data_IF_539300989184
#
_entry.id   IF_539300989184
#
_cell.length_a   1.000
_cell.length_b   1.000
_cell.length_c   1.000
_cell.angle_alpha   90.00
_cell.angle_beta   90.00
_cell.angle_gamma   90.00
#
_symmetry.space_group_name_H-M   'P 1'
#
loop_
_entity.id
_entity.type
_entity.pdbx_description
1 polymer ?
#
# COMPACT_ATOMS: atom_id res chain seq x y z
N UNK A 1 -13.55 36.73 -4.13
CA UNK A 1 -12.98 35.28 -3.13
C UNK A 1 -13.79 34.65 -2.63
N UNK A 2 -13.33 33.21 -2.83
CA UNK A 2 -14.31 32.48 -1.76
C UNK A 2 -14.48 32.24 -0.60
N UNK A 3 -15.04 31.59 0.35
CA UNK A 3 -14.92 31.66 1.72
C UNK A 3 -14.15 31.18 2.16
N UNK A 4 -13.50 31.61 3.58
CA UNK A 4 -12.81 31.03 4.48
C UNK A 4 -13.00 30.22 5.60
N UNK A 5 -12.53 29.03 5.60
CA UNK A 5 -13.14 28.27 6.80
C UNK A 5 -11.60 28.20 7.69
N UNK A 6 -11.91 27.94 8.78
CA UNK A 6 -10.80 27.45 9.75
C UNK A 6 -10.63 25.61 10.20
N UNK A 7 -9.94 25.03 10.54
CA UNK A 7 -10.05 24.09 10.62
C UNK A 7 -8.30 23.74 11.66
N UNK A 8 -8.23 23.19 12.32
CA UNK A 8 -6.95 22.59 12.83
C UNK A 8 -5.96 21.65 12.28
N UNK A 9 -6.73 20.59 11.56
CA UNK A 9 -5.77 20.02 10.80
C UNK A 9 -6.50 19.27 9.31
N UNK A 10 -5.95 19.44 8.33
CA UNK A 10 -6.18 19.23 7.08
C UNK A 10 -5.36 18.09 6.20
N UNK A 11 -6.00 16.81 6.16
CA UNK A 11 -5.40 15.57 5.44
C UNK A 11 -6.22 16.01 3.77
N UNK A 12 -4.92 15.82 3.35
CA UNK A 12 -4.94 15.89 1.52
C UNK A 12 -4.94 14.29 0.92
N UNK A 13 -6.02 13.66 0.61
CA UNK A 13 -6.49 12.45 0.02
C UNK A 13 -7.09 11.27 1.04
N UNK A 14 -8.29 10.61 0.76
CA UNK A 14 -8.82 9.78 1.76
C UNK A 14 -8.74 8.39 1.26
N UNK A 15 -7.59 7.79 0.91
CA UNK A 15 -7.00 6.51 0.73
C UNK A 15 -6.77 5.81 2.20
N UNK A 16 -6.42 4.85 2.01
CA UNK A 16 -6.00 4.07 3.37
C UNK A 16 -5.19 4.69 4.31
N UNK A 17 -4.10 5.39 3.92
CA UNK A 17 -3.21 6.09 5.19
C UNK A 17 -4.04 7.16 5.04
N UNK A 18 -4.56 8.77 4.46
CA UNK A 18 -5.11 9.58 4.98
C UNK A 18 -6.34 8.74 5.77
N UNK A 19 -7.04 8.07 5.95
CA UNK A 19 -8.38 7.54 6.58
C UNK A 19 -7.38 7.27 8.08
N UNK A 20 -6.30 6.58 8.34
CA UNK A 20 -5.73 6.16 9.39
C UNK A 20 -4.83 7.03 10.15
N UNK A 21 -4.39 7.95 9.74
CA UNK A 21 -4.07 8.95 10.30
C UNK A 21 -5.12 10.12 10.74
N UNK A 22 -6.36 10.54 9.54
CA UNK A 22 -7.54 11.22 10.43
C UNK A 22 -8.06 10.46 11.49
N UNK A 23 -8.33 9.15 11.58
CA UNK A 23 -8.97 8.33 12.86
C UNK A 23 -7.79 8.51 14.10
N UNK A 24 -6.38 8.45 13.63
CA UNK A 24 -5.77 8.71 14.90
C UNK A 24 -5.63 9.92 15.55
N UNK A 25 -5.57 11.21 14.50
CA UNK A 25 -6.07 12.96 15.01
C UNK A 25 -6.98 12.66 16.12
N UNK A 26 -8.54 12.53 15.14
CA UNK A 26 -10.05 12.39 15.75
C UNK A 26 -10.24 11.72 16.85
N UNK A 27 -9.16 10.69 17.82
CA UNK A 27 -9.43 10.01 18.43
C UNK A 27 -8.25 10.73 19.72
N UNK A 28 -7.50 11.76 19.49
CA UNK A 28 -6.81 12.42 20.13
C UNK A 28 -7.70 13.63 20.57
N UNK A 29 -8.98 14.08 19.91
CA UNK A 29 -9.70 14.94 19.97
C UNK A 29 -9.10 16.24 19.24
N UNK A 30 -8.53 16.58 18.21
CA UNK A 30 -8.19 16.88 17.09
C UNK A 30 -9.38 17.37 16.58
N UNK A 31 -10.07 18.55 15.90
CA UNK A 31 -10.65 18.94 14.78
C UNK A 31 -9.87 18.13 12.94
N UNK A 32 -10.06 17.85 12.34
CA UNK A 32 -9.80 17.29 10.96
C UNK A 32 -10.95 17.34 10.11
N UNK A 33 -10.48 17.79 8.84
CA UNK A 33 -10.95 18.26 7.68
C UNK A 33 -10.01 16.93 6.69
N UNK A 34 -10.80 15.35 5.77
CA UNK A 34 -9.89 15.06 4.81
C UNK A 34 -10.69 15.96 3.60
N UNK A 35 -9.47 16.75 2.63
CA UNK A 35 -9.44 17.18 1.00
C UNK A 35 -9.55 15.82 0.18
N UNK A 36 -10.79 15.27 -0.36
CA UNK A 36 -10.74 14.28 -1.30
C UNK A 36 -10.67 14.47 -2.51
N UNK A 37 -10.10 14.98 -3.85
CA UNK A 37 -10.02 15.18 -5.18
C UNK A 37 -11.45 14.22 -6.04
N UNK A 38 -11.28 12.98 -5.35
CA UNK A 38 -12.76 12.54 -6.52
C UNK A 38 -13.91 12.28 -5.32
N UNK A 39 -14.68 11.74 -6.11
CA UNK A 39 -16.50 11.35 -5.30
C UNK A 39 -16.81 10.72 -4.54
N UNK A 40 -15.33 9.70 -4.15
CA UNK A 40 -15.09 8.31 -2.65
C UNK A 40 -13.78 8.49 -2.59
N UNK A 41 -13.89 7.70 -1.28
CA UNK A 41 -12.82 7.21 -0.54
C UNK A 41 -12.21 6.57 -1.39
N UNK A 42 -10.25 6.28 -1.74
CA UNK A 42 -9.30 5.15 -1.96
C UNK A 42 -9.84 5.01 -3.74
N UNK A 43 -10.24 5.79 -4.49
CA UNK A 43 -10.53 5.77 -5.67
C UNK A 43 -9.30 5.11 -6.52
N UNK A 44 -7.88 4.70 -5.77
CA UNK A 44 -6.67 5.00 -6.75
C UNK A 44 -5.98 3.54 -6.26
N UNK A 45 -4.61 3.90 -5.46
CA UNK A 45 -3.66 2.67 -4.45
C UNK A 45 -4.42 1.92 -3.98
N UNK A 46 -5.61 2.50 -3.29
CA UNK A 46 -5.99 1.45 -1.85
C UNK A 46 -6.67 0.80 -2.45
N UNK A 47 -7.56 0.86 -3.52
CA UNK A 47 -8.41 -0.08 -4.04
C UNK A 47 -8.19 -0.84 -4.99
N UNK A 48 -7.08 -0.75 -5.38
CA UNK A 48 -6.10 -1.61 -6.54
C UNK A 48 -5.16 -2.30 -6.57
N UNK A 49 -5.27 -2.75 -5.47
CA UNK A 49 -4.17 -3.76 -5.07
C UNK A 49 -4.49 -5.05 -4.34
N UNK A 50 -3.46 -6.43 -4.21
CA UNK A 50 -3.67 -7.54 -3.80
C UNK A 50 -4.19 -7.88 -2.28
N UNK A 51 -4.77 -7.20 -1.76
CA UNK A 51 -5.40 -6.89 -0.62
C UNK A 51 -4.57 -7.74 0.51
N UNK A 52 -3.15 -8.21 0.61
CA UNK A 52 -2.01 -9.01 1.23
C UNK A 52 -2.02 -8.20 2.64
N UNK A 53 -2.13 -8.71 3.81
CA UNK A 53 -1.74 -8.40 5.17
C UNK A 53 -0.31 -9.06 5.02
N UNK A 54 0.75 -8.19 4.88
CA UNK A 54 2.41 -8.75 4.56
C UNK A 54 2.91 -8.89 6.26
N UNK A 55 3.86 -9.96 5.66
CA UNK A 55 4.40 -10.15 7.18
C UNK A 55 5.71 -9.51 7.54
N UNK A 56 6.31 -8.71 6.48
CA UNK A 56 8.06 -8.02 6.80
C UNK A 56 8.82 -8.60 6.10
N UNK A 57 8.89 -9.53 5.35
CA UNK A 57 9.98 -10.49 4.65
C UNK A 57 11.22 -10.08 3.91
N UNK A 58 10.50 -9.47 2.74
CA UNK A 58 11.18 -8.77 2.06
C UNK A 58 12.22 -7.54 2.09
N UNK A 59 11.58 -6.70 3.27
CA UNK A 59 12.62 -4.98 3.11
C UNK A 59 13.67 -5.35 3.68
N UNK A 60 14.23 -4.19 3.30
CA UNK A 60 15.63 -3.59 3.84
C UNK A 60 15.63 -3.66 5.24
N UNK A 61 16.62 -4.33 5.92
CA UNK A 61 16.97 -3.98 7.59
C UNK A 61 16.56 -2.20 7.94
N UNK A 62 16.09 -2.04 9.37
CA UNK A 62 15.80 -0.96 9.44
C UNK A 62 15.08 0.32 8.73
N UNK A 63 14.45 -0.05 7.85
CA UNK A 63 13.80 0.68 6.71
C UNK A 63 12.28 1.16 7.11
N UNK A 64 11.70 1.99 6.78
CA UNK A 64 10.57 2.53 7.10
C UNK A 64 9.49 1.48 6.97
N UNK A 65 9.99 1.04 5.50
CA UNK A 65 9.13 -0.41 5.05
C UNK A 65 9.10 -1.80 6.21
N UNK A 66 10.28 -2.08 6.69
CA UNK A 66 10.54 -2.94 7.56
C UNK A 66 9.71 -2.85 8.88
N UNK A 67 9.99 -1.52 9.50
CA UNK A 67 9.16 -1.61 10.78
C UNK A 67 7.83 -1.03 10.58
N UNK A 68 7.28 0.21 9.80
CA UNK A 68 5.67 -0.16 9.82
C UNK A 68 5.16 -1.12 9.44
N UNK A 69 5.40 -1.97 8.72
CA UNK A 69 5.13 -3.43 8.00
C UNK A 69 4.94 -4.44 8.87
N UNK A 70 6.02 -4.62 9.73
CA UNK A 70 5.97 -5.92 11.40
C UNK A 70 5.24 -5.34 12.15
N UNK A 71 5.36 -4.06 12.77
CA UNK A 71 4.53 -3.39 13.86
C UNK A 71 3.05 -3.00 13.21
N UNK A 72 2.85 -2.78 12.11
CA UNK A 72 1.17 -2.34 11.31
C UNK A 72 1.00 -4.05 11.35
N UNK A 73 1.49 -5.01 10.72
CA UNK A 73 0.89 -6.41 10.59
C UNK A 73 0.08 -6.43 12.24
N UNK A 74 0.76 -6.40 13.36
CA UNK A 74 0.48 -6.96 14.52
C UNK A 74 -1.09 -5.94 15.23
N UNK A 75 -0.87 -4.33 14.47
CA UNK A 75 -1.65 -2.97 15.15
C UNK A 75 -3.04 -3.93 14.18
N UNK A 76 -2.76 -4.25 13.05
CA UNK A 76 -3.62 -4.80 11.75
C UNK A 76 -4.68 -5.51 12.32
N UNK A 77 -4.11 -6.30 12.21
CA UNK A 77 -5.08 -7.72 13.34
C UNK A 77 -5.76 -7.47 14.08
N UNK A 78 -5.37 -6.68 15.07
CA UNK A 78 -5.93 -6.20 16.45
C UNK A 78 -7.14 -5.70 15.64
N UNK A 79 -6.59 -4.58 14.84
CA UNK A 79 -7.65 -3.75 14.56
C UNK A 79 -9.09 -4.67 13.83
N UNK A 80 -8.42 -5.45 12.92
CA UNK A 80 -9.45 -6.20 12.33
C UNK A 80 -10.63 -7.07 13.03
N UNK A 81 -9.77 -7.59 13.60
CA UNK A 81 -10.62 -8.58 15.05
C UNK A 81 -11.73 -7.92 15.67
N UNK A 82 -11.26 -6.58 15.93
CA UNK A 82 -11.91 -5.57 17.06
C UNK A 82 -12.81 -5.36 16.63
N UNK A 83 -13.15 -4.96 14.99
CA UNK A 83 -14.23 -4.23 14.14
C UNK A 83 -14.95 -5.21 13.54
N UNK A 84 -14.49 -6.40 13.50
CA UNK A 84 -14.97 -7.64 12.56
C UNK A 84 -14.73 -7.36 11.27
N UNK A 85 -13.80 -7.16 10.57
CA UNK A 85 -13.43 -7.10 9.44
C UNK A 85 -13.21 -7.95 8.09
N UNK A 86 -13.71 -8.75 7.35
CA UNK A 86 -13.33 -9.80 6.87
C UNK A 86 -11.98 -9.69 6.72
N UNK A 87 -11.74 -10.81 7.32
CA UNK A 87 -9.61 -11.22 6.69
C UNK A 87 -9.20 -12.99 6.78
N UNK A 88 -8.51 -13.26 6.46
CA UNK A 88 -8.48 -14.50 6.34
C UNK A 88 -6.65 -14.57 7.09
N UNK A 89 -6.39 -15.42 8.03
CA UNK A 89 -4.68 -15.72 7.69
C UNK A 89 -4.53 -16.72 7.01
N UNK A 90 -4.94 -16.81 5.78
CA UNK A 90 -4.55 -17.89 4.83
C UNK A 90 -3.08 -18.71 4.58
N UNK A 91 -2.24 -17.38 5.07
CA UNK A 91 -0.52 -18.11 4.85
C UNK A 91 -0.27 -17.94 3.10
N UNK A 92 1.40 -17.72 3.25
CA UNK A 92 1.77 -17.67 1.91
C UNK A 92 3.19 -18.58 2.13
N UNK A 93 3.09 -18.98 0.88
CA UNK A 93 4.28 -20.20 0.13
C UNK A 93 5.21 -19.22 -0.62
N UNK A 94 6.54 -19.15 -0.71
CA UNK A 94 7.30 -18.47 -1.14
C UNK A 94 8.27 -19.97 -1.84
N UNK A 95 8.21 -20.01 -2.98
CA UNK A 95 8.87 -21.52 -3.57
C UNK A 95 9.75 -21.85 -4.00
N UNK A 96 10.33 -22.37 -4.52
CA UNK A 96 11.45 -22.68 -4.99
C UNK A 96 11.86 -23.90 -5.70
N UNK A 97 12.76 -23.33 -7.29
CA UNK A 97 12.61 -25.22 -7.70
C UNK A 97 13.87 -25.50 -8.09
N UNK A 98 14.82 -24.63 -7.94
CA UNK A 98 16.61 -24.75 -7.89
C UNK A 98 17.37 -24.85 -6.91
N UNK A 99 18.61 -25.52 -6.84
CA UNK A 99 19.84 -25.11 -5.72
C UNK A 99 19.60 -23.39 -6.10
N UNK A 100 19.74 -22.64 -6.40
CA UNK A 100 19.77 -20.98 -6.71
C UNK A 100 19.01 -20.84 -6.04
N UNK A 101 17.56 -20.99 -6.04
CA UNK A 101 16.51 -20.26 -5.34
C UNK A 101 16.31 -20.40 -3.84
N UNK A 102 17.25 -22.14 -3.77
CA UNK A 102 16.99 -22.28 -2.26
C UNK A 102 18.24 -21.29 -1.23
N UNK A 103 19.08 -21.02 -2.01
CA UNK A 103 19.85 -19.88 -1.86
C UNK A 103 19.45 -18.56 -1.31
N UNK A 104 18.52 -17.79 -1.98
CA UNK A 104 17.49 -16.97 -2.38
C UNK A 104 16.81 -16.80 -0.91
N UNK A 105 16.30 -18.44 -0.80
CA UNK A 105 14.70 -18.68 0.44
C UNK A 105 15.79 -18.53 1.54
N UNK A 106 16.87 -18.71 2.11
CA UNK A 106 17.96 -18.39 3.21
C UNK A 106 18.06 -17.08 3.36
N UNK A 107 18.18 -16.93 2.27
CA UNK A 107 18.72 -15.14 2.33
C UNK A 107 17.42 -14.49 2.78
N UNK A 108 16.13 -14.89 2.28
CA UNK A 108 14.90 -14.03 2.36
C UNK A 108 14.54 -14.36 4.09
N UNK A 109 15.07 -15.52 4.38
CA UNK A 109 14.63 -15.88 6.00
C UNK A 109 15.90 -15.18 6.46
N UNK A 110 17.03 -14.98 6.57
CA UNK A 110 18.12 -14.17 7.65
C UNK A 110 17.10 -13.17 7.64
N UNK A 111 16.74 -11.94 6.28
CA UNK A 111 16.52 -10.85 6.16
C UNK A 111 15.47 -10.64 7.09
N UNK A 112 14.33 -11.54 7.16
CA UNK A 112 13.00 -11.35 7.85
C UNK A 112 13.15 -11.39 9.50
N UNK A 113 14.13 -12.62 10.09
CA UNK A 113 14.07 -12.48 11.18
C UNK A 113 15.05 -11.25 11.60
N UNK A 114 15.82 -10.65 10.33
CA UNK A 114 16.63 -9.13 10.89
C UNK A 114 15.39 -7.99 11.21
N UNK A 115 14.45 -8.45 10.31
CA UNK A 115 13.15 -7.58 10.69
C UNK A 115 12.59 -7.87 11.72
N UNK A 116 12.76 -8.53 12.39
CA UNK A 116 11.78 -9.26 13.86
C UNK A 116 10.21 -10.13 13.14
N UNK A 117 10.43 -10.82 11.84
CA UNK A 117 9.61 -11.59 11.70
C UNK A 117 10.54 -12.93 11.73
N UNK A 118 9.45 -13.69 12.86
CA UNK A 118 10.02 -15.02 12.87
C UNK A 118 9.37 -16.44 13.29
N UNK A 119 8.63 -16.55 12.41
CA UNK A 119 6.97 -17.29 12.17
C UNK A 119 7.65 -17.97 10.68
N UNK A 120 8.65 -18.41 10.28
CA UNK A 120 9.10 -18.37 8.88
C UNK A 120 9.49 -19.85 8.89
N UNK A 121 8.95 -20.99 8.01
CA UNK A 121 9.62 -22.53 8.21
C UNK A 121 9.48 -22.86 7.33
N UNK A 122 10.93 -23.26 6.79
CA UNK A 122 10.85 -24.31 5.60
C UNK A 122 9.98 -25.62 5.80
N UNK A 123 9.64 -25.69 4.16
CA UNK A 123 8.45 -26.94 3.96
C UNK A 123 9.22 -27.65 3.07
N UNK A 124 9.49 -28.78 2.82
CA UNK A 124 10.02 -30.09 1.87
C UNK A 124 9.00 -30.11 0.69
N UNK A 125 9.30 -30.64 -0.13
CA UNK A 125 8.49 -30.86 -1.09
C UNK A 125 6.97 -32.11 -1.16
N UNK A 126 7.42 -32.71 0.14
CA UNK A 126 6.45 -33.68 0.67
C UNK A 126 5.33 -32.86 1.05
N UNK A 127 5.36 -31.66 2.31
CA UNK A 127 4.50 -31.16 2.58
C UNK A 127 4.10 -29.75 1.82
N UNK A 128 4.65 -29.31 0.78
CA UNK A 128 4.49 -28.68 -0.24
C UNK A 128 3.05 -29.52 -0.71
N UNK A 129 3.31 -30.22 -0.90
CA UNK A 129 2.26 -31.37 -2.15
C UNK A 129 0.98 -31.72 -1.21
N UNK A 130 1.28 -31.62 0.81
CA UNK A 130 0.48 -32.03 1.27
C UNK A 130 -0.99 -30.63 1.41
N UNK A 131 -0.05 -29.02 1.28
CA UNK A 131 -0.83 -27.83 1.38
C UNK A 131 -1.34 -27.77 0.45
N UNK A 132 -0.43 -28.11 -1.09
CA UNK A 132 -1.14 -27.07 -2.01
C UNK A 132 -0.90 -28.02 -3.60
N UNK A 133 -1.43 -29.54 -3.76
CA UNK A 133 -0.94 -30.66 -4.43
C UNK A 133 -1.32 -30.10 -6.24
N UNK A 134 -0.98 -28.88 -6.16
CA UNK A 134 -0.94 -28.40 -7.47
C UNK A 134 0.35 -27.86 -7.69
N UNK A 135 1.10 -27.08 -6.35
CA UNK A 135 2.36 -26.32 -7.19
C UNK A 135 3.34 -27.58 -7.05
N UNK A 136 3.97 -27.12 -7.86
CA UNK A 136 5.32 -27.80 -8.33
C UNK A 136 6.49 -27.17 -7.73
N UNK A 137 7.25 -27.37 -6.45
CA UNK A 137 8.21 -26.96 -5.80
C UNK A 137 9.21 -27.92 -4.92
N UNK A 138 10.32 -28.03 -4.86
CA UNK A 138 11.14 -28.53 -4.30
C UNK A 138 11.55 -28.36 -2.54
N UNK A 139 11.31 -27.29 -2.59
CA UNK A 139 11.36 -26.46 -1.69
C UNK A 139 10.57 -24.93 -1.64
N UNK A 140 9.92 -24.55 0.14
CA UNK A 140 9.57 -23.66 0.01
C UNK A 140 9.59 -22.68 1.52
N UNK A 141 9.28 -21.61 1.09
CA UNK A 141 9.41 -20.96 3.13
C UNK A 141 7.82 -20.72 3.87
N UNK A 142 7.51 -21.39 4.07
CA UNK A 142 6.06 -20.88 4.71
C UNK A 142 5.89 -19.83 5.36
N UNK A 143 5.45 -18.86 5.05
CA UNK A 143 4.88 -17.47 6.12
C UNK A 143 3.18 -17.49 6.78
N UNK A 144 3.34 -18.16 8.22
CA UNK A 144 2.04 -18.55 8.08
C UNK A 144 1.11 -17.46 8.67
N UNK A 145 1.66 -15.80 9.34
CA UNK A 145 1.15 -14.72 9.49
C UNK A 145 0.67 -13.75 8.55
N UNK A 146 0.91 -14.25 7.03
CA UNK A 146 0.71 -13.61 6.05
C UNK A 146 -1.29 -13.78 5.62
N UNK A 147 -2.10 -12.82 5.49
CA UNK A 147 -2.98 -13.19 5.21
C UNK A 147 -3.98 -12.06 4.15
N UNK A 148 -4.71 -12.18 4.03
CA UNK A 148 -5.67 -11.27 3.31
C UNK A 148 -7.01 -10.44 3.80
N UNK A 149 -7.39 -9.38 3.45
CA UNK A 149 -8.34 -8.80 3.96
C UNK A 149 -9.32 -7.96 3.37
N UNK A 150 -10.57 -7.70 3.47
CA UNK A 150 -11.51 -7.14 2.70
C UNK A 150 -11.15 -5.03 2.85
N UNK A 151 -10.39 -4.96 1.75
CA UNK A 151 -9.89 -3.37 1.63
C UNK A 151 -10.74 -2.19 2.39
N UNK A 152 -11.92 -2.35 0.97
CA UNK A 152 -12.77 -1.63 1.40
C UNK A 152 -13.64 -1.34 2.85
N UNK A 153 -13.77 -2.52 3.55
CA UNK A 153 -14.23 -3.06 4.76
C UNK A 153 -13.40 -1.86 5.92
N UNK A 154 -12.18 -2.20 5.66
CA UNK A 154 -11.27 -1.60 6.43
C UNK A 154 -11.30 -0.14 6.25
N UNK A 155 -11.43 0.71 5.15
CA UNK A 155 -11.29 2.35 4.79
C UNK A 155 -12.58 2.31 5.58
N UNK A 156 -13.64 2.19 5.20
CA UNK A 156 -14.87 2.05 5.58
C UNK A 156 -14.67 2.36 7.35
N UNK A 157 -14.58 1.37 7.64
CA UNK A 157 -13.91 1.23 9.37
C UNK A 157 -13.22 2.36 9.96
N UNK A 158 -12.39 2.67 9.21
CA UNK A 158 -11.52 4.14 9.54
C UNK A 158 -12.18 5.28 9.67
N UNK A 159 -12.78 4.91 8.59
CA UNK A 159 -13.82 6.27 8.08
C UNK A 159 -14.62 6.70 8.98
N UNK A 160 -15.52 5.62 9.58
CA UNK A 160 -16.54 5.66 10.71
C UNK A 160 -16.07 5.83 12.05
N UNK A 161 -15.04 5.33 12.27
CA UNK A 161 -14.66 5.82 13.64
C UNK A 161 -14.20 7.15 13.16
N UNK A 162 -13.46 7.85 12.50
CA UNK A 162 -12.86 9.07 12.17
C UNK A 162 -14.45 10.33 11.99
N UNK A 163 -15.14 9.67 11.21
CA UNK A 163 -16.55 10.67 10.88
C UNK A 163 -17.21 10.36 12.44
N UNK A 164 -17.29 9.48 13.35
CA UNK A 164 -17.53 9.62 15.03
C UNK A 164 -17.03 10.41 15.85
N UNK A 165 -15.85 10.82 16.15
CA UNK A 165 -14.90 11.73 16.21
C UNK A 165 -14.92 12.95 15.47
N UNK A 166 -16.02 13.14 14.86
CA UNK A 166 -15.96 14.91 14.26
C UNK A 166 -15.22 15.33 13.16
N UNK A 167 -14.56 14.01 12.13
CA UNK A 167 -13.82 13.99 11.00
C UNK A 167 -15.07 14.58 10.12
N UNK A 168 -14.85 15.87 9.08
CA UNK A 168 -15.65 15.99 7.74
C UNK A 168 -14.69 15.58 6.60
N UNK A 169 -15.09 14.78 5.86
CA UNK A 169 -14.70 14.27 4.26
C UNK A 169 -15.18 15.46 3.11
N UNK A 170 -14.62 16.39 2.95
CA UNK A 170 -14.84 16.82 1.42
C UNK A 170 -14.72 16.15 0.28
N UNK A 171 -15.42 15.46 -0.59
CA UNK A 171 -15.24 15.01 -1.83
C UNK A 171 -15.21 16.29 -2.93
N UNK A 172 -15.09 15.96 -4.04
CA UNK A 172 -14.52 16.67 -5.03
C UNK A 172 -13.99 17.58 -5.12
N UNK A 173 -12.91 18.00 -3.86
CA UNK A 173 -12.27 18.91 -3.80
C UNK A 173 -10.62 19.10 -3.76
N UNK A 174 -10.38 18.92 -5.05
CA UNK A 174 -8.78 18.73 -4.97
C UNK A 174 -8.08 20.13 -4.59
N UNK A 175 -6.85 20.15 -3.85
CA UNK A 175 -6.21 21.06 -3.59
C UNK A 175 -5.49 21.62 -4.28
N UNK A 176 -5.68 22.59 -4.69
CA UNK A 176 -4.43 23.43 -6.01
C UNK A 176 -3.31 23.93 -5.57
N UNK A 177 -3.79 24.74 -4.60
CA UNK A 177 -2.42 25.58 -3.83
C UNK A 177 -2.21 25.66 -2.16
N UNK A 178 -1.23 25.42 -1.60
CA UNK A 178 -1.23 26.11 -0.44
C UNK A 178 -0.14 27.10 -0.25
N UNK A 179 -0.35 27.61 0.91
CA UNK A 179 0.89 29.21 1.15
C UNK A 179 1.05 29.01 2.61
N UNK A 180 2.40 29.19 2.75
CA UNK A 180 2.70 28.69 4.14
C UNK A 180 2.57 30.17 4.66
N UNK A 181 2.02 30.42 5.94
CA UNK A 181 1.65 31.85 6.56
C UNK A 181 2.30 31.38 7.52
N UNK A 182 2.65 32.30 8.86
CA UNK A 182 3.29 32.61 10.24
C UNK A 182 2.87 31.35 10.88
N UNK A 183 1.43 31.15 11.05
CA UNK A 183 1.24 30.34 11.94
C UNK A 183 0.26 28.96 11.52
N UNK A 184 0.84 28.94 9.99
CA UNK A 184 -0.08 27.73 9.34
C UNK A 184 -0.04 27.49 7.90
N UNK A 185 -1.18 27.47 7.22
CA UNK A 185 -1.54 27.40 5.67
C UNK A 185 -2.62 27.54 5.62
N UNK A 186 -2.71 28.47 4.59
CA UNK A 186 -4.06 28.90 3.81
C UNK A 186 -3.63 28.09 2.70
N UNK A 187 -4.70 26.87 2.27
CA UNK A 187 -5.54 26.36 1.54
C UNK A 187 -6.05 26.81 0.46
N UNK A 188 -5.73 26.36 -1.17
CA UNK A 188 -7.14 26.75 -1.81
C UNK A 188 -7.29 25.43 -2.80
N UNK A 189 -8.66 25.44 -2.56
CA UNK A 189 -9.36 24.19 -3.14
C UNK A 189 -9.99 24.79 -4.86
N UNK A 190 -9.78 23.53 -5.80
CA UNK A 190 -10.40 23.56 -7.15
C UNK A 190 -11.33 23.98 -7.33
N UNK A 191 -12.54 23.92 -6.49
CA UNK A 191 -13.88 24.17 -6.21
C UNK A 191 -14.21 25.34 -7.00
N UNK A 192 -15.68 24.93 -7.39
CA UNK A 192 -15.93 26.50 -8.28
C UNK A 192 -16.09 27.84 -7.90
N UNK A 193 -15.98 27.73 -6.22
CA UNK A 193 -16.18 28.87 -5.30
C UNK A 193 -14.70 29.73 -4.82
N UNK A 194 -13.84 28.85 -5.21
CA UNK A 194 -12.02 28.58 -5.24
C UNK A 194 -12.12 28.89 -3.53
N UNK A 195 -12.95 28.03 -2.66
CA UNK A 195 -12.82 27.98 -1.01
C UNK A 195 -11.38 27.75 -0.82
N UNK A 196 -11.58 28.68 0.62
CA UNK A 196 -10.00 28.89 1.31
C UNK A 196 -10.02 28.01 2.76
N UNK A 197 -9.21 27.31 3.15
CA UNK A 197 -9.33 26.69 4.51
C UNK A 197 -7.98 27.52 5.44
N UNK A 198 -8.06 27.73 6.35
CA UNK A 198 -6.77 28.13 6.94
C UNK A 198 -6.45 27.04 8.19
N UNK A 199 -5.38 26.31 8.23
CA UNK A 199 -4.91 25.22 9.32
C UNK A 199 -4.11 25.24 9.54
N UNK A 200 -3.75 24.77 10.89
CA UNK A 200 -2.22 24.40 11.57
C UNK A 200 -1.66 23.10 11.02
N UNK A 201 -1.85 22.15 10.53
CA UNK A 201 -1.58 21.32 10.14
C UNK A 201 -1.92 20.94 8.79
N UNK A 202 -0.86 20.60 8.02
CA UNK A 202 -0.82 20.24 6.76
C UNK A 202 -0.45 18.69 6.52
N UNK A 203 -1.34 18.01 6.38
CA UNK A 203 -1.17 16.30 6.23
C UNK A 203 -1.07 15.93 4.25
N UNK A 204 -0.01 15.47 3.68
CA UNK A 204 -0.08 15.11 2.15
C UNK A 204 0.45 13.80 2.35
N UNK A 205 -1.20 13.09 2.17
CA UNK A 205 -1.44 11.62 1.75
C UNK A 205 -1.81 11.09 0.71
N UNK A 206 -1.93 12.17 -0.50
CA UNK A 206 -1.92 11.95 -1.69
C UNK A 206 -1.54 11.29 -2.61
N UNK A 207 -0.93 10.02 -2.03
CA UNK A 207 -0.54 8.79 -3.04
C UNK A 207 0.12 9.02 -4.27
N UNK A 208 -0.49 8.50 -5.70
CA UNK A 208 0.14 8.78 -6.83
C UNK A 208 0.09 10.57 -6.96
N UNK A 209 -0.80 11.22 -6.38
CA UNK A 209 -0.20 12.86 -6.80
C UNK A 209 0.42 13.51 -5.70
N UNK A 210 1.23 13.16 -4.11
CA UNK A 210 1.51 13.10 -3.22
C UNK A 210 2.77 15.02 -3.58
N UNK A 211 3.89 14.17 -4.55
CA UNK A 211 4.61 15.07 -5.47
C UNK A 211 4.12 16.20 -6.24
N UNK A 212 3.31 16.18 -6.85
CA UNK A 212 2.33 17.49 -7.40
C UNK A 212 1.94 18.54 -6.33
N UNK A 213 1.04 17.88 -5.36
CA UNK A 213 0.53 18.44 -4.30
C UNK A 213 1.71 19.04 -3.18
N UNK A 214 3.07 18.69 -3.09
CA UNK A 214 3.92 19.28 -2.51
C UNK A 214 4.50 20.23 -3.42
N UNK A 215 4.51 19.87 -4.61
CA UNK A 215 4.78 21.16 -5.54
C UNK A 215 4.13 22.38 -5.61
N UNK A 216 3.31 22.22 -5.47
CA UNK A 216 2.14 23.58 -5.08
C UNK A 216 1.94 23.96 -4.19
N UNK A 217 2.57 23.73 -2.96
CA UNK A 217 3.28 24.31 -1.59
C UNK A 217 3.74 25.27 -1.82
N UNK A 218 3.02 26.69 -1.43
CA UNK A 218 4.43 27.92 -1.92
C UNK A 218 5.35 28.01 -0.42
N UNK A 219 6.58 28.03 -0.58
CA UNK A 219 7.56 27.86 0.29
C UNK A 219 8.27 26.70 1.22
N UNK A 220 7.74 25.51 0.18
CA UNK A 220 8.35 24.54 0.01
C UNK A 220 9.44 24.17 -0.22
N UNK A 221 11.04 23.92 0.01
CA UNK A 221 11.73 23.81 -1.28
C UNK A 221 11.75 22.58 -1.97
N UNK A 222 12.44 23.03 -3.29
CA UNK A 222 12.14 21.68 -4.18
C UNK A 222 12.62 20.51 -3.92
N UNK A 223 14.32 20.64 -3.47
CA UNK A 223 14.95 19.88 -2.65
C UNK A 223 14.27 18.57 -1.59
N UNK A 224 12.96 18.96 -0.85
CA UNK A 224 12.74 18.36 -0.16
C UNK A 224 11.50 17.39 -1.00
N UNK A 225 11.14 17.57 -2.25
CA UNK A 225 10.37 16.46 -3.20
C UNK A 225 10.73 15.79 -4.15
N UNK A 226 10.70 14.52 -3.82
CA UNK A 226 11.27 13.58 -4.64
C UNK A 226 10.75 13.32 -6.08
N UNK A 227 11.13 12.51 -6.85
CA UNK A 227 10.73 12.33 -8.15
C UNK A 227 9.99 11.36 -8.00
N UNK A 228 8.85 11.05 -8.66
CA UNK A 228 7.72 10.11 -8.35
C UNK A 228 7.89 9.55 -10.10
N UNK A 229 7.84 8.08 -9.87
CA UNK A 229 7.66 7.16 -11.36
C UNK A 229 6.25 6.36 -10.97
N UNK A 230 5.50 5.91 -12.12
CA UNK A 230 4.11 5.23 -12.27
C UNK A 230 4.89 3.43 -12.61
N UNK A 231 4.80 2.76 -11.24
CA UNK A 231 4.51 1.55 -12.00
C UNK A 231 3.33 0.91 -11.64
N UNK A 232 2.88 0.74 -13.14
CA UNK A 232 1.19 -0.17 -13.42
C UNK A 232 1.94 -1.47 -12.85
N UNK A 233 1.03 -2.23 -12.07
CA UNK A 233 0.58 -3.46 -12.50
C UNK A 233 -0.58 -4.68 -13.02
N UNK A 234 -0.83 -5.26 -13.76
CA UNK A 234 -1.68 -5.80 -14.67
C UNK A 234 -2.21 -6.96 -13.12
N UNK A 235 -3.36 -7.22 -13.21
CA UNK A 235 -4.12 -8.77 -12.26
C UNK A 235 -4.71 -9.09 -13.70
N UNK A 236 -4.65 -10.49 -13.80
CA UNK A 236 -5.43 -11.32 -14.12
C UNK A 236 -6.27 -12.29 -13.23
N UNK A 237 -7.68 -12.45 -13.64
CA UNK A 237 -8.47 -13.73 -12.42
C UNK A 237 -8.43 -14.78 -13.65
N UNK A 238 -8.65 -16.22 -12.95
CA UNK A 238 -8.59 -17.23 -12.98
C UNK A 238 -10.17 -17.59 -13.57
N UNK A 239 -10.21 -18.15 -14.19
CA UNK A 239 -12.14 -18.26 -14.96
C UNK A 239 -12.35 -20.07 -14.42
N UNK A 240 -12.57 -20.29 -13.45
CA UNK A 240 -13.38 -22.19 -13.30
C UNK A 240 -12.67 -21.78 -11.61
N UNK A 241 -12.89 -23.10 -11.03
CA UNK A 241 -12.36 -22.96 -9.57
C UNK A 241 -10.98 -22.98 -9.43
N UNK A 242 -10.89 -22.45 -8.19
CA UNK A 242 -9.69 -22.03 -7.40
C UNK A 242 -9.46 -23.25 -5.85
N UNK A 243 -8.29 -24.12 -6.59
CA UNK A 243 -8.38 -24.78 -5.43
C UNK A 243 -6.84 -24.89 -3.87
N UNK A 244 -6.31 -23.47 -4.22
CA UNK A 244 -5.68 -23.20 -3.45
C UNK A 244 -5.89 -22.54 -2.24
N UNK A 245 -5.16 -23.04 -1.19
CA UNK A 245 -5.56 -22.24 0.02
C UNK A 245 -4.55 -21.12 0.60
N UNK A 246 -3.21 -21.37 -0.44
CA UNK A 246 -2.22 -20.33 0.15
C UNK A 246 -2.11 -19.31 -0.31
N UNK A 247 -1.34 -18.62 -0.75
CA UNK A 247 -1.01 -17.20 -1.77
C UNK A 247 1.03 -17.96 -2.02
N UNK A 248 1.24 -18.26 -3.13
CA UNK A 248 1.97 -18.87 -4.01
C UNK A 248 2.54 -17.64 -4.32
N UNK A 249 3.91 -17.38 -4.30
CA UNK A 249 4.93 -16.37 -4.20
C UNK A 249 6.35 -17.18 -5.00
N UNK A 250 6.14 -17.09 -6.06
CA UNK A 250 7.69 -17.84 -6.23
C UNK A 250 9.17 -16.58 -5.86
N UNK A 251 9.93 -17.22 -5.88
CA UNK A 251 11.38 -16.61 -5.34
C UNK A 251 11.72 -15.54 -6.57
N UNK A 252 11.80 -14.16 -6.22
CA UNK A 252 12.62 -13.36 -6.69
C UNK A 252 13.52 -13.51 -7.90
N UNK A 253 13.25 -12.97 -8.93
CA UNK A 253 14.28 -12.75 -9.66
C UNK A 253 14.67 -11.56 -10.20
N UNK A 254 15.70 -10.85 -10.39
CA UNK A 254 16.41 -10.16 -11.67
C UNK A 254 15.50 -9.30 -12.32
N UNK A 255 14.04 -9.78 -12.72
CA UNK A 255 13.34 -8.81 -13.15
C UNK A 255 12.12 -8.46 -12.37
N UNK A 256 12.24 -8.75 -11.00
CA UNK A 256 11.19 -8.51 -9.79
C UNK A 256 10.76 -9.90 -9.16
N UNK A 257 9.51 -9.39 -8.28
CA UNK A 257 9.09 -10.52 -7.28
C UNK A 257 8.31 -11.50 -7.97
N UNK A 258 8.27 -11.57 -9.40
CA UNK A 258 7.56 -12.27 -10.52
C UNK A 258 5.97 -11.96 -10.25
N UNK A 259 5.30 -13.36 -11.06
CA UNK A 259 3.54 -13.06 -11.02
C UNK A 259 3.11 -14.26 -9.86
N UNK A 260 2.69 -13.26 -8.40
CA UNK A 260 1.93 -13.71 -7.66
C UNK A 260 0.62 -14.79 -7.65
N UNK A 261 0.64 -15.96 -6.74
CA UNK A 261 -1.09 -16.40 -7.07
C UNK A 261 -1.21 -15.65 -5.49
N UNK A 262 -2.32 -15.18 -5.50
CA UNK A 262 -3.18 -14.31 -4.21
C UNK A 262 -4.60 -14.80 -4.62
N UNK A 263 -5.11 -14.84 -2.94
CA UNK A 263 -6.44 -14.96 -3.17
C UNK A 263 -7.42 -13.83 -2.88
N UNK A 264 -8.89 -13.49 -3.47
CA UNK A 264 -9.43 -12.53 -2.56
C UNK A 264 -10.29 -13.44 -1.14
N UNK A 265 -11.04 -12.59 -0.44
CA UNK A 265 -11.89 -12.99 0.49
C UNK A 265 -13.12 -13.81 0.22
N UNK A 266 -13.44 -14.58 -0.83
CA UNK A 266 -14.15 -14.68 -1.97
C UNK A 266 -13.54 -16.33 -1.71
N UNK A 267 -12.15 -16.65 -2.05
CA UNK A 267 -11.26 -17.67 -2.39
C UNK A 267 -11.17 -17.91 -3.74
N UNK A 268 -11.12 -16.60 -4.72
CA UNK A 268 -11.24 -16.50 -5.87
C UNK A 268 -9.58 -16.22 -6.29
N UNK A 269 -8.64 -17.22 -7.25
CA UNK A 269 -7.40 -17.09 -7.95
C UNK A 269 -7.24 -15.28 -8.40
N UNK A 270 -6.28 -14.65 -7.92
CA UNK A 270 -5.86 -13.43 -8.97
C UNK A 270 -4.37 -13.77 -8.87
N UNK A 271 -3.78 -13.38 -10.10
CA UNK A 271 -2.47 -13.24 -10.79
C UNK A 271 -1.79 -11.95 -10.89
N UNK A 272 -0.91 -11.75 -10.05
CA UNK A 272 0.09 -10.62 -10.77
C UNK A 272 0.59 -9.90 -8.78
N UNK A 273 1.08 -8.87 -8.94
CA UNK A 273 0.77 -7.75 -10.28
C UNK A 273 2.03 -7.97 -11.08
N UNK A 274 2.43 -7.68 -12.65
CA UNK A 274 3.53 -7.69 -12.72
C UNK A 274 4.26 -6.29 -12.58
N UNK A 275 5.00 -5.97 -13.43
CA UNK A 275 5.82 -4.58 -14.00
C UNK A 275 5.73 -3.96 -15.07
N UNK A 276 5.00 -2.82 -15.12
CA UNK A 276 5.07 -1.92 -16.64
C UNK A 276 4.67 -0.43 -15.87
N UNK A 277 6.48 0.29 -16.27
CA UNK A 277 6.55 1.41 -16.07
C UNK A 277 5.65 2.03 -16.80
N UNK A 278 5.03 3.38 -16.98
CA UNK A 278 4.16 4.44 -17.49
C UNK A 278 4.55 5.94 -16.77
N UNK A 279 4.39 6.70 -18.04
CA UNK A 279 4.12 7.85 -17.60
C UNK A 279 2.94 9.22 -17.25
N UNK A 280 1.81 7.89 -17.40
CA UNK A 280 0.61 8.92 -16.95
C UNK A 280 -0.06 7.62 -16.22
N UNK A 281 -1.52 8.04 -15.44
CA UNK A 281 -2.00 7.00 -14.55
C UNK A 281 -3.34 6.11 -15.58
N UNK A 282 -3.09 5.04 -15.85
CA UNK A 282 -4.07 4.30 -16.85
C UNK A 282 -4.55 3.33 -16.37
N UNK A 283 -5.65 2.83 -15.94
CA UNK A 283 -6.09 1.65 -15.42
C UNK A 283 -6.40 0.79 -16.14
N UNK A 284 -6.39 0.70 -17.67
CA UNK A 284 -6.72 0.36 -18.52
C UNK A 284 -5.39 -1.47 -18.68
N UNK A 285 -6.41 -2.45 -18.51
CA UNK A 285 -5.37 -3.50 -18.46
C UNK A 285 -4.79 -4.03 -19.89
N UNK A 286 -3.00 -4.06 -19.73
CA UNK A 286 -2.76 -4.78 -21.08
C UNK A 286 -2.67 -6.35 -21.04
N UNK A 287 -3.89 -6.70 -22.43
CA UNK A 287 -3.56 -8.07 -22.47
C UNK A 287 -2.93 -8.78 -23.07
N UNK A 288 -2.13 -7.90 -24.25
CA UNK A 288 -1.09 -7.91 -24.70
C UNK A 288 -0.13 -9.24 -23.71
N UNK A 289 -0.16 -8.91 -22.27
CA UNK A 289 0.93 -9.35 -21.01
C UNK A 289 0.47 -10.41 -20.87
N UNK A 290 -0.76 -11.07 -21.23
CA UNK A 290 -1.22 -12.40 -20.57
C UNK A 290 -0.45 -13.83 -21.30
N UNK A 291 0.25 -13.66 -22.30
CA UNK A 291 0.88 -15.17 -22.26
C UNK A 291 2.12 -15.12 -21.80
N UNK A 292 2.55 -13.83 -20.70
CA UNK A 292 4.05 -13.82 -20.13
C UNK A 292 3.39 -14.12 -18.43
N UNK A 293 2.37 -14.22 -18.33
CA UNK A 293 1.43 -14.79 -16.97
C UNK A 293 1.72 -16.33 -17.37
N UNK A 294 0.67 -16.89 -18.27
CA UNK A 294 0.74 -18.04 -18.33
C UNK A 294 2.09 -18.87 -18.46
N UNK A 295 3.20 -18.15 -19.13
CA UNK A 295 5.02 -18.84 -19.06
C UNK A 295 5.71 -18.68 -17.66
N UNK A 296 4.83 -17.41 -16.60
CA UNK A 296 5.75 -17.50 -15.74
C UNK A 296 5.25 -18.19 -14.50
N UNK A 297 3.90 -18.28 -14.25
CA UNK A 297 2.55 -19.18 -13.58
C UNK A 297 2.62 -20.20 -13.50
N UNK A 298 3.06 -21.27 -14.41
CA UNK A 298 3.77 -22.60 -14.78
C UNK A 298 4.70 -22.89 -14.63
N UNK A 299 5.90 -22.20 -14.39
CA UNK A 299 6.91 -22.56 -13.32
C UNK A 299 6.82 -23.25 -11.99
N UNK A 300 5.48 -22.49 -11.61
CA UNK A 300 4.80 -23.23 -9.84
C UNK A 300 3.60 -23.68 -10.06
N UNK A 301 3.12 -23.72 -11.11
CA UNK A 301 2.16 -24.17 -11.43
C UNK A 301 1.50 -24.89 -12.95
N UNK A 302 2.16 -26.06 -13.67
CA UNK A 302 2.40 -26.46 -14.69
C UNK A 302 0.94 -27.04 -15.28
N UNK A 303 -0.35 -27.20 -14.60
CA UNK A 303 -1.58 -27.57 -14.82
C UNK A 303 -2.26 -26.47 -15.02
N UNK A 304 -1.68 -25.65 -14.81
CA UNK A 304 -2.65 -24.56 -15.25
C UNK A 304 -3.44 -24.15 -16.69
N UNK A 305 -4.61 -24.23 -17.10
CA UNK A 305 -5.27 -24.38 -18.12
C UNK A 305 -5.53 -23.23 -19.79
N UNK A 306 -5.27 -24.06 -20.26
CA UNK A 306 -4.95 -22.77 -21.79
C UNK A 306 -6.63 -21.91 -21.55
N UNK A 307 -6.28 -20.18 -21.87
CA UNK A 307 -7.54 -19.63 -21.73
C UNK A 307 -8.20 -19.71 -20.68
N UNK A 308 -7.58 -19.86 -19.36
CA UNK A 308 -7.96 -19.66 -18.34
C UNK A 308 -7.94 -18.72 -17.61
N UNK A 309 -6.79 -17.67 -17.70
CA UNK A 309 -7.09 -16.74 -17.38
C UNK A 309 -7.66 -15.28 -17.95
N UNK A 310 -8.15 -14.25 -17.60
CA UNK A 310 -8.89 -13.17 -18.30
C UNK A 310 -8.35 -11.61 -17.29
N UNK A 311 -8.07 -10.99 -18.39
CA UNK A 311 -7.61 -9.99 -17.80
C UNK A 311 -9.03 -8.84 -16.57
N UNK A 312 -8.82 -8.71 -15.34
CA UNK A 312 -9.01 -8.44 -14.58
C UNK A 312 -8.85 -6.82 -14.04
N UNK A 313 -8.26 -6.49 -13.42
CA UNK A 313 -7.88 -4.85 -12.99
C UNK A 313 -6.39 -4.20 -12.88
N UNK A 314 -6.06 -3.63 -12.77
CA UNK A 314 -4.56 -2.89 -12.83
C UNK A 314 -4.45 -1.98 -11.57
N UNK A 315 -3.55 -1.55 -11.00
CA UNK A 315 -2.80 -0.84 -9.69
C UNK A 315 -1.79 -0.01 -10.00
N UNK A 316 -1.47 0.87 -9.42
CA UNK A 316 -0.23 1.82 -10.35
C UNK A 316 0.26 2.39 -8.67
N UNK A 317 1.76 2.06 -8.79
CA UNK A 317 2.64 2.38 -7.07
C UNK A 317 3.33 3.51 -7.71
N UNK A 318 3.25 4.78 -6.60
CA UNK A 318 4.16 5.78 -6.37
C UNK A 318 5.34 5.63 -6.15
N UNK A 319 6.55 5.10 -6.94
CA UNK A 319 7.78 4.50 -6.85
C UNK A 319 8.47 5.96 -6.94
N UNK A 320 9.86 6.04 -5.81
CA UNK A 320 10.63 6.74 -5.30
C UNK A 320 11.84 6.77 -5.98
N UNK A 321 12.18 5.30 -7.42
CA UNK A 321 13.14 5.27 -7.88
C UNK A 321 12.56 4.81 -9.59
N UNK A 322 13.74 4.85 -10.36
CA UNK A 322 12.92 4.62 -12.10
C UNK A 322 13.27 2.91 -12.43
N UNK A 323 13.25 2.99 -13.70
CA UNK A 323 13.32 1.09 -13.91
C UNK A 323 14.76 1.09 -13.83
N UNK A 324 15.16 -0.15 -13.77
CA UNK A 324 16.84 -0.59 -13.25
C UNK A 324 17.63 0.10 -12.00
N UNK A 325 16.51 1.08 -10.67
CA UNK A 325 17.46 1.65 -9.74
C UNK A 325 16.91 0.91 -8.33
N UNK A 326 18.04 0.93 -7.47
CA UNK A 326 17.56 0.50 -6.58
C UNK A 326 16.21 1.17 -6.08
N UNK A 327 15.48 -0.24 -5.41
CA UNK A 327 14.12 0.29 -4.81
C UNK A 327 14.58 1.11 -3.18
N UNK A 328 13.56 2.27 -3.64
CA UNK A 328 13.51 3.35 -2.32
C UNK A 328 12.64 3.39 -1.05
N UNK A 329 12.90 3.61 -0.22
CA UNK A 329 11.84 3.22 0.94
C UNK A 329 10.91 4.34 1.37
N UNK A 330 9.47 4.10 1.98
CA UNK A 330 9.18 5.51 2.29
C UNK A 330 9.64 6.48 2.70
N UNK A 331 9.03 7.70 2.29
CA UNK A 331 9.27 8.87 2.70
C UNK A 331 8.30 9.60 3.56
N UNK A 332 8.22 9.73 4.93
CA UNK A 332 7.59 10.88 5.67
C UNK A 332 8.39 12.13 6.29
N UNK A 333 8.09 12.78 5.30
CA UNK A 333 9.04 14.21 5.07
C UNK A 333 8.14 15.13 6.45
N UNK A 334 8.77 15.34 7.50
CA UNK A 334 7.99 16.17 8.61
C UNK A 334 8.75 17.01 8.81
N UNK A 335 8.50 18.13 10.16
CA UNK A 335 9.07 19.75 9.99
C UNK A 335 10.88 19.31 10.44
N UNK A 336 11.26 18.18 10.84
CA UNK A 336 12.63 17.79 11.43
C UNK A 336 13.08 18.02 10.10
N UNK A 337 13.00 17.52 9.01
CA UNK A 337 13.55 17.27 7.63
C UNK A 337 13.21 18.85 6.94
N UNK A 338 12.44 19.39 6.87
CA UNK A 338 12.04 20.63 6.25
C UNK A 338 11.93 22.03 6.76
N UNK A 339 11.65 21.79 8.08
CA UNK A 339 11.53 23.01 9.14
C UNK A 339 10.66 23.94 8.97
N UNK A 340 9.52 23.03 8.10
CA UNK A 340 7.82 23.73 8.16
C UNK A 340 7.00 23.20 9.05
N UNK A 341 6.97 24.33 10.35
CA UNK A 341 5.56 23.63 11.48
C UNK A 341 4.45 23.23 10.90
N UNK A 342 4.27 21.96 11.38
CA UNK A 342 2.82 21.42 10.92
C UNK A 342 2.77 20.80 9.59
N UNK A 343 3.62 21.14 8.79
CA UNK A 343 3.66 20.09 7.22
C UNK A 343 4.27 18.33 7.79
N UNK A 344 3.48 17.36 7.08
CA UNK A 344 3.81 16.40 6.65
C UNK A 344 3.48 15.77 5.73
N UNK A 345 4.80 15.38 4.80
CA UNK A 345 4.75 14.51 2.89
C UNK A 345 4.66 13.21 3.24
N UNK A 346 3.92 12.50 2.41
CA UNK A 346 4.06 11.26 2.49
C UNK A 346 4.26 10.82 1.06
N UNK A 347 5.39 10.63 0.79
CA UNK A 347 6.00 9.95 -0.72
C UNK A 347 6.07 8.53 -0.80
N UNK A 348 6.06 8.12 -1.79
CA UNK A 348 6.23 6.40 -2.44
C UNK A 348 5.33 5.99 -1.23
N UNK A 349 4.45 5.64 -0.66
CA UNK A 349 3.69 4.76 0.11
C UNK A 349 2.64 4.00 -1.03
N UNK A 350 3.75 2.64 -1.73
CA UNK A 350 3.17 1.08 -1.73
C UNK A 350 3.16 0.35 -1.07
N UNK A 351 3.44 -0.77 -1.22
CA UNK A 351 3.29 -1.72 -1.04
C UNK A 351 4.53 -1.87 0.33
N UNK A 352 4.48 -2.00 1.51
CA UNK A 352 3.51 -2.94 2.60
C UNK A 352 2.36 -1.61 2.70
N UNK A 353 1.56 -0.50 2.12
CA UNK A 353 1.22 0.31 3.20
C UNK A 353 0.09 0.24 3.60
N UNK A 354 -0.81 -0.61 2.93
CA UNK A 354 -2.52 -1.30 3.60
C UNK A 354 -1.61 -1.57 5.04
N UNK A 355 -0.81 -2.73 4.80
CA UNK A 355 -0.95 -3.55 5.98
C UNK A 355 -0.05 -2.42 7.61
N UNK A 356 0.86 -1.15 6.92
CA UNK A 356 1.31 -0.52 7.78
C UNK A 356 0.75 0.82 8.27
N UNK A 357 -0.88 0.76 7.36
CA UNK A 357 -1.62 1.78 7.56
C UNK A 357 -1.64 2.60 9.07
N UNK A 358 -1.90 1.64 10.11
CA UNK A 358 -1.83 2.09 11.52
C UNK A 358 -0.45 2.69 12.19
N UNK A 359 0.77 2.23 11.62
CA UNK A 359 1.66 2.14 12.25
C UNK A 359 2.82 3.75 11.22
N UNK A 360 1.71 3.75 10.24
CA UNK A 360 2.45 4.77 9.08
C UNK A 360 1.57 6.38 10.19
N UNK A 361 0.20 6.07 10.68
CA UNK A 361 -0.42 7.18 11.06
C UNK A 361 0.19 7.50 12.59
N UNK A 362 0.80 6.42 13.08
CA UNK A 362 1.33 6.37 14.95
C UNK A 362 2.85 7.51 13.93
N UNK A 363 3.57 7.34 12.80
CA UNK A 363 5.17 8.02 13.07
C UNK A 363 4.52 8.95 12.15
N UNK A 364 3.40 9.80 11.85
CA UNK A 364 3.17 10.59 11.14
C UNK A 364 2.54 11.81 12.47
N UNK A 365 1.55 11.23 13.86
CA UNK A 365 1.55 11.79 14.75
C UNK A 365 2.75 12.11 15.46
N UNK A 366 4.27 11.64 15.42
CA UNK A 366 5.23 11.69 16.37
C UNK A 366 6.14 12.33 15.42
N UNK A 367 5.78 12.74 14.26
CA UNK A 367 6.81 13.65 13.46
C UNK A 367 6.30 14.60 13.59
N UNK A 368 4.45 15.11 14.14
CA UNK A 368 3.88 16.73 14.72
C UNK A 368 4.26 16.81 15.89
N UNK A 369 5.00 15.86 16.71
CA UNK A 369 4.89 15.67 18.04
C UNK A 369 3.32 15.56 18.79
N UNK A 370 2.64 14.99 18.38
CA UNK A 370 1.51 14.76 19.26
C UNK A 370 1.21 13.12 19.53
N UNK A 371 2.78 12.78 20.26
CA UNK A 371 3.19 11.65 21.17
C UNK A 371 2.63 11.88 22.61
#
# INVERSE_FOLDING_TARGET
MGPIHTCECVIVGAGVIGLAIARALALMGKEVIILEAENNIGMHTSSRNSEVIHAGIYYPENSLKAKCCVKGKKLLYKYLDKFKITHRKCGKLIVANSAADEEKLIAIQKKAEANGVDDLTFVNKARISDLEPEIRAELALLSPSTGILDTHQLMLSYLGEAEANGVVVAYNSPLTQSIIEKDGFLLILGDKDKTRIKTRTLINSGGLFAHKIAQNIEGLQKSFIPKTYYAKGNYFGLRGKCNFSHLIYPVPTAGGLGIHLTLDISGKAKFGPDVEWVNEINYSVNDSRINSFYHTIRKYWPKLPNDSLYAEYTGIRPKLSGKNAQAKDFIISGPKQHKIQGLVNLFGIESPGITASLAIAEEVLTSLDYS
#
